data_IF_821889829993
#
_entry.id   IF_821889829993
#
_cell.length_a   1.000
_cell.length_b   1.000
_cell.length_c   1.000
_cell.angle_alpha   90.00
_cell.angle_beta   90.00
_cell.angle_gamma   90.00
#
_symmetry.space_group_name_H-M   'P 1'
#
loop_
_entity.id
_entity.type
_entity.pdbx_description
1 polymer ?
#
# COMPACT_ATOMS: atom_id res chain seq x y z
N UNK A 1 6.72 -21.86 0.38
CA UNK A 1 5.52 -22.34 1.19
C UNK A 1 4.53 -23.14 0.78
N UNK A 2 4.02 -23.93 0.30
CA UNK A 2 3.31 -24.38 -0.21
C UNK A 2 1.57 -23.41 0.26
N UNK A 3 1.12 -23.87 1.53
CA UNK A 3 0.42 -23.19 2.36
C UNK A 3 -0.05 -21.68 1.37
N UNK A 4 1.36 -20.93 1.33
CA UNK A 4 0.95 -19.87 1.16
C UNK A 4 0.75 -19.41 -0.77
N UNK A 5 1.08 -20.30 -1.16
CA UNK A 5 0.54 -20.51 -2.62
C UNK A 5 -0.99 -20.70 -2.73
N UNK A 6 -1.44 -21.27 -2.12
CA UNK A 6 -2.86 -21.96 -1.98
C UNK A 6 -3.56 -20.96 -1.14
N UNK A 7 -3.34 -20.45 -0.09
CA UNK A 7 -4.23 -19.19 0.20
C UNK A 7 -4.23 -18.02 0.26
N UNK A 8 -3.24 -17.23 0.17
CA UNK A 8 -2.76 -16.18 -0.25
C UNK A 8 -3.64 -15.80 -1.60
N UNK A 9 -4.77 -14.46 -1.66
CA UNK A 9 -4.96 -14.07 -2.80
C UNK A 9 -6.15 -13.38 -2.33
N UNK A 10 -6.54 -12.35 -3.38
CA UNK A 10 -7.93 -11.67 -3.25
C UNK A 10 -9.07 -11.78 -2.37
N UNK A 11 -9.18 -13.36 -2.57
CA UNK A 11 -10.97 -13.79 -1.24
C UNK A 11 -10.21 -13.96 0.29
N UNK A 12 -8.53 -14.48 0.18
CA UNK A 12 -8.20 -14.55 1.28
C UNK A 12 -6.94 -13.30 1.82
N UNK A 13 -7.22 -12.21 1.60
CA UNK A 13 -6.14 -11.47 1.75
C UNK A 13 -5.07 -11.20 3.17
N UNK A 14 -5.52 -11.77 4.34
CA UNK A 14 -5.03 -11.48 5.49
C UNK A 14 -4.16 -13.02 5.31
N UNK A 15 -3.94 -13.92 4.35
CA UNK A 15 -2.80 -15.00 4.05
C UNK A 15 -2.15 -14.90 3.78
N UNK A 16 -1.78 -13.70 3.25
CA UNK A 16 -0.68 -12.94 2.26
C UNK A 16 0.61 -12.44 2.92
N UNK A 17 1.55 -12.05 2.62
CA UNK A 17 2.19 -11.65 3.19
C UNK A 17 1.80 -9.92 3.13
N UNK A 18 2.39 -9.30 4.25
CA UNK A 18 1.88 -7.96 4.05
C UNK A 18 2.19 -6.93 3.30
N UNK A 19 3.66 -7.10 2.61
CA UNK A 19 4.47 -6.81 1.37
C UNK A 19 3.62 -7.03 0.14
N UNK A 20 2.80 -8.21 0.45
CA UNK A 20 2.89 -8.99 -1.20
C UNK A 20 1.11 -8.54 -1.68
N UNK A 21 1.50 -7.26 -2.25
CA UNK A 21 0.06 -6.36 -2.78
C UNK A 21 -0.21 -7.36 -4.09
N UNK A 22 0.77 -7.96 -5.01
CA UNK A 22 0.45 -7.92 -6.42
C UNK A 22 -0.49 -9.39 -6.08
N UNK A 23 -0.61 -9.95 -5.53
CA UNK A 23 -1.19 -11.70 -4.61
C UNK A 23 -2.54 -10.96 -4.46
N UNK A 24 -3.00 -9.79 -3.89
CA UNK A 24 -4.05 -9.34 -3.37
C UNK A 24 -4.83 -8.59 -4.35
N UNK A 25 -4.10 -7.86 -5.06
CA UNK A 25 -4.65 -6.79 -6.24
C UNK A 25 -4.66 -7.00 -7.36
N UNK A 26 -3.53 -7.87 -7.82
CA UNK A 26 -3.47 -8.09 -9.28
C UNK A 26 -1.82 -7.83 -9.68
N UNK A 27 -1.38 -8.23 -10.49
CA UNK A 27 -0.06 -7.64 -11.30
C UNK A 27 -0.59 -6.57 -11.89
N UNK A 28 0.81 -5.39 -12.55
CA UNK A 28 0.56 -4.03 -13.03
C UNK A 28 0.86 -4.22 -14.34
N UNK A 29 0.55 -3.60 -15.32
CA UNK A 29 0.61 -3.16 -16.73
C UNK A 29 1.68 -2.06 -16.83
N UNK A 30 2.77 -2.15 -17.08
CA UNK A 30 3.98 -1.32 -17.41
C UNK A 30 3.92 -0.79 -18.63
N UNK A 31 3.93 0.98 -18.94
CA UNK A 31 3.48 1.51 -20.58
C UNK A 31 2.03 1.73 -21.06
N UNK A 32 1.34 1.60 -19.79
CA UNK A 32 -0.20 1.74 -20.14
C UNK A 32 -0.84 3.07 -19.50
N UNK A 33 -1.56 3.89 -19.36
CA UNK A 33 -2.19 4.84 -18.53
C UNK A 33 -2.17 4.19 -17.20
N UNK A 34 -2.14 5.20 -16.00
CA UNK A 34 -1.93 5.66 -14.95
C UNK A 34 -3.16 4.94 -14.29
N UNK A 35 -2.61 3.79 -13.48
CA UNK A 35 -3.67 3.06 -12.93
C UNK A 35 -3.20 3.09 -11.22
N UNK A 36 -4.59 2.94 -10.57
CA UNK A 36 -4.61 3.28 -9.17
C UNK A 36 -5.41 2.44 -8.16
N UNK A 37 -4.57 1.79 -7.42
CA UNK A 37 -4.99 0.65 -6.61
C UNK A 37 -5.29 1.10 -4.83
N UNK A 38 -5.88 0.30 -4.56
CA UNK A 38 -6.44 0.43 -3.09
C UNK A 38 -5.96 -0.83 -2.27
N UNK A 39 -5.49 -0.71 -1.00
CA UNK A 39 -4.78 -1.96 0.15
C UNK A 39 -5.55 -2.01 1.29
N UNK A 40 -6.47 -2.08 1.83
CA UNK A 40 -6.27 -2.18 3.21
C UNK A 40 -5.62 -2.49 4.38
N UNK A 41 -4.83 -3.34 3.64
CA UNK A 41 -3.45 -4.18 4.79
C UNK A 41 -2.39 -4.06 4.41
N UNK A 42 -2.13 -2.71 3.63
CA UNK A 42 -0.92 -2.07 3.52
C UNK A 42 -0.56 -1.04 4.56
N UNK A 43 -0.10 -1.03 5.59
CA UNK A 43 -0.45 -0.67 6.46
C UNK A 43 1.04 0.93 6.90
N UNK A 44 0.56 2.35 6.55
CA UNK A 44 1.58 3.39 6.58
C UNK A 44 1.95 3.47 8.16
N UNK A 45 1.34 3.03 9.07
CA UNK A 45 1.99 3.47 10.53
C UNK A 45 1.88 2.06 11.22
N UNK A 46 2.44 2.70 12.76
CA UNK A 46 2.10 1.32 13.62
C UNK A 46 3.56 0.93 13.47
N UNK A 47 3.87 -0.32 14.29
CA UNK A 47 5.02 -1.10 14.71
C UNK A 47 5.26 -1.59 13.44
N UNK A 48 4.18 -2.27 12.32
CA UNK A 48 4.39 -2.97 11.28
C UNK A 48 3.97 -1.51 10.09
N UNK A 49 5.10 -1.04 9.61
CA UNK A 49 4.79 -0.02 8.60
C UNK A 49 5.98 -0.23 7.38
N UNK A 50 5.17 0.06 6.39
CA UNK A 50 5.59 -0.03 5.02
C UNK A 50 6.49 1.48 4.89
N UNK A 51 6.28 2.40 5.54
CA UNK A 51 7.33 3.62 5.44
C UNK A 51 8.86 3.58 5.66
N UNK A 52 9.42 3.86 4.94
CA UNK A 52 11.25 3.15 5.40
C UNK A 52 11.75 1.96 4.32
N UNK A 53 10.63 0.99 4.10
CA UNK A 53 10.62 -0.02 3.45
C UNK A 53 10.77 0.53 1.64
N UNK A 54 10.81 -0.64 0.73
CA UNK A 54 10.84 -0.10 -0.71
C UNK A 54 10.26 -1.10 -1.38
N UNK A 55 9.12 -0.53 -2.53
CA UNK A 55 8.78 -0.66 -3.53
C UNK A 55 9.39 -1.69 -4.45
N UNK A 56 9.22 -2.71 -4.99
CA UNK A 56 9.41 -3.66 -5.97
C UNK A 56 8.60 -3.75 -6.89
N UNK A 57 9.39 -3.78 -8.31
CA UNK A 57 8.77 -4.27 -9.31
C UNK A 57 9.49 -5.02 -10.02
N UNK A 58 8.51 -6.34 -10.22
CA UNK A 58 9.05 -7.60 -10.85
C UNK A 58 8.91 -8.16 -12.47
N UNK A 59 10.07 -8.99 -12.79
CA UNK A 59 9.67 -9.08 -14.03
C UNK A 59 8.30 -9.64 -14.67
N UNK A 60 8.24 -9.70 -15.95
CA UNK A 60 6.74 -9.84 -16.69
C UNK A 60 6.89 -11.86 -16.24
N UNK A 61 5.69 -11.96 -16.44
CA UNK A 61 5.45 -13.68 -15.99
C UNK A 61 5.41 -13.37 -14.77
N UNK A 62 5.78 -13.07 -13.41
CA UNK A 62 5.71 -13.81 -11.87
C UNK A 62 7.42 -13.88 -12.54
N UNK A 63 8.52 -13.36 -12.86
CA UNK A 63 10.00 -13.32 -12.96
C UNK A 63 10.27 -12.94 -11.52
N UNK A 64 11.36 -13.90 -11.55
CA UNK A 64 12.34 -13.31 -9.88
C UNK A 64 13.17 -11.84 -10.32
N UNK A 65 13.30 -11.63 -11.34
CA UNK A 65 14.07 -10.27 -11.80
C UNK A 65 13.63 -9.58 -11.11
N UNK A 66 14.24 -8.41 -10.19
CA UNK A 66 13.45 -7.30 -10.22
C UNK A 66 14.21 -6.11 -11.10
N UNK A 67 12.76 -5.93 -11.64
CA UNK A 67 12.75 -4.42 -12.89
C UNK A 67 13.06 -3.24 -12.36
N UNK A 68 12.56 -2.64 -10.82
CA UNK A 68 12.66 -1.54 -11.08
C UNK A 68 12.37 -1.48 -9.05
N UNK A 69 13.09 -0.21 -8.43
CA UNK A 69 12.32 -0.51 -6.89
C UNK A 69 12.60 1.12 -6.48
N UNK A 70 12.24 1.23 -5.50
CA UNK A 70 12.04 2.54 -4.91
C UNK A 70 11.49 2.34 -3.20
N UNK A 71 12.13 3.72 -2.79
CA UNK A 71 11.81 3.55 -1.40
C UNK A 71 10.23 4.57 -0.95
N UNK A 72 10.06 4.08 0.13
CA UNK A 72 8.55 4.38 0.17
C UNK A 72 8.67 5.68 1.81
N UNK A 73 8.78 6.91 1.44
CA UNK A 73 8.91 8.17 2.32
C UNK A 73 7.32 8.88 2.54
N UNK A 74 7.66 9.55 3.91
CA UNK A 74 6.38 9.92 4.17
C UNK A 74 6.19 11.22 3.06
N UNK A 75 5.33 11.59 2.48
CA UNK A 75 4.82 12.78 1.95
C UNK A 75 4.71 14.01 2.81
N UNK A 76 5.65 14.77 2.82
CA UNK A 76 5.51 16.25 3.52
C UNK A 76 4.74 17.54 2.84
N UNK A 77 4.79 16.98 1.26
CA UNK A 77 4.44 18.33 0.85
C UNK A 77 2.91 18.48 0.93
N UNK A 78 2.21 18.22 1.65
CA UNK A 78 0.66 18.24 1.54
C UNK A 78 0.24 19.14 2.81
N UNK A 79 -0.09 20.19 2.06
CA UNK A 79 -0.38 21.19 3.20
C UNK A 79 -1.87 20.91 4.04
N UNK A 80 -1.52 19.95 5.29
CA UNK A 80 -3.13 19.68 5.91
C UNK A 80 -3.58 20.69 6.94
N UNK A 81 -4.54 21.49 6.64
CA UNK A 81 -5.31 22.46 7.34
C UNK A 81 -6.58 22.03 7.52
N UNK A 82 -7.16 22.67 8.89
CA UNK A 82 -8.63 22.22 9.51
C UNK A 82 -8.96 23.55 10.22
N UNK A 83 -10.33 23.89 9.28
CA UNK A 83 -11.18 25.17 10.24
C UNK A 83 -11.89 24.49 11.63
N UNK A 84 -11.32 24.74 13.01
CA UNK A 84 -11.95 24.73 13.87
C UNK A 84 -12.55 25.93 14.47
N UNK A 85 -14.13 25.62 14.42
CA UNK A 85 -14.71 26.87 14.54
C UNK A 85 -15.23 26.34 16.31
N UNK A 86 -14.66 27.49 17.42
CA UNK A 86 -15.61 27.39 18.49
C UNK A 86 -16.69 28.09 18.55
N UNK A 87 -17.43 27.72 18.85
CA UNK A 87 -19.20 28.14 19.04
C UNK A 87 -18.99 29.09 20.47
N UNK A 88 -19.17 30.38 20.75
CA UNK A 88 -19.23 31.28 22.20
C UNK A 88 -19.99 30.08 23.25
N UNK A 89 -19.23 29.74 24.20
CA UNK A 89 -20.10 29.11 25.81
C UNK A 89 -21.83 29.63 25.43
N UNK A 90 -22.49 29.37 25.15
CA UNK A 90 -23.86 29.73 25.71
C UNK A 90 -23.38 30.22 27.72
N UNK A 91 -23.61 31.26 27.83
CA UNK A 91 -23.61 32.21 28.81
C UNK A 91 -25.31 32.20 29.30
N UNK A 92 -25.82 31.55 29.64
CA UNK A 92 -27.14 31.50 30.59
C UNK A 92 -27.25 32.45 31.13
#
# INVERSE_FOLDING_TARGET
NDLYKEECGPDLPLRCYVGDISSRLGPINIGEKRQIFTDSNFPLGGSISAIGKSIIIFDKDFGSNRFACTNIEPDNDIVKYVNIRKPPRFVV
#
